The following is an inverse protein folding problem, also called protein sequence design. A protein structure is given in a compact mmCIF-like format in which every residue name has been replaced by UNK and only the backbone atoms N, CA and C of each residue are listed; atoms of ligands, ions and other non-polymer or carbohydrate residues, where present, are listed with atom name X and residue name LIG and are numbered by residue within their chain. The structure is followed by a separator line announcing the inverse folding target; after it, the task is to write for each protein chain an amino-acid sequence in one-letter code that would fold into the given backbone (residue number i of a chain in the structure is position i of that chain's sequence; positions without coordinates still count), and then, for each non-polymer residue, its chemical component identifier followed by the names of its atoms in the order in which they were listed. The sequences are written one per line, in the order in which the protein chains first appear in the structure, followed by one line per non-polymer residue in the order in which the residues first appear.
data_IF_585181609147
#
_entry.id   IF_585181609147
#
_cell.length_a   1.000
_cell.length_b   1.000
_cell.length_c   1.000
_cell.angle_alpha   90.00
_cell.angle_beta   90.00
_cell.angle_gamma   90.00
#
_symmetry.space_group_name_H-M   'P 1'
#
loop_
_entity.id
_entity.type
_entity.pdbx_description
1 polymer ?
#
# COMPACT_ATOMS: atom_id res chain seq x y z
N UNK A 1 7.49 -78.09 -12.91
CA UNK A 1 8.16 -77.02 -12.27
C UNK A 1 9.24 -76.25 -12.70
N UNK A 2 8.53 -74.92 -13.02
CA UNK A 2 9.57 -73.61 -12.95
C UNK A 2 10.10 -73.80 -14.40
N UNK A 3 9.48 -73.27 -15.28
CA UNK A 3 9.36 -71.31 -15.91
C UNK A 3 10.89 -70.99 -15.48
N UNK A 4 11.58 -70.31 -17.11
CA UNK A 4 12.56 -69.29 -16.80
C UNK A 4 12.30 -68.54 -17.76
N UNK A 5 12.02 -67.30 -17.57
CA UNK A 5 11.49 -66.22 -18.50
C UNK A 5 12.84 -65.27 -19.04
N UNK A 6 12.50 -65.35 -20.52
CA UNK A 6 13.51 -64.35 -21.40
C UNK A 6 13.04 -63.57 -21.47
N UNK A 7 13.35 -61.75 -20.89
CA UNK A 7 12.76 -60.72 -20.76
C UNK A 7 13.90 -60.05 -21.97
N UNK A 8 12.90 -59.39 -23.56
CA UNK A 8 13.58 -58.63 -24.20
C UNK A 8 13.22 -56.99 -24.03
N UNK A 9 14.54 -56.57 -23.50
CA UNK A 9 14.37 -55.20 -23.40
C UNK A 9 13.93 -54.29 -24.87
N UNK A 10 13.13 -53.41 -24.48
CA UNK A 10 13.31 -52.28 -25.13
C UNK A 10 13.71 -51.63 -25.14
N UNK A 11 15.22 -50.84 -26.24
CA UNK A 11 15.19 -49.81 -25.70
C UNK A 11 14.85 -48.83 -26.35
N UNK A 12 13.57 -47.60 -25.82
CA UNK A 12 12.96 -46.35 -25.96
C UNK A 12 14.21 -45.50 -26.40
N UNK A 13 14.21 -45.01 -27.31
CA UNK A 13 14.89 -43.75 -28.08
C UNK A 13 14.24 -42.43 -27.45
N UNK A 14 14.31 -41.65 -25.79
CA UNK A 14 13.92 -40.72 -25.39
C UNK A 14 14.37 -40.14 -26.42
N UNK A 15 13.22 -39.32 -27.43
CA UNK A 15 13.62 -37.66 -27.86
C UNK A 15 13.89 -36.91 -26.81
N UNK A 16 15.14 -36.23 -26.05
CA UNK A 16 14.88 -35.14 -25.28
C UNK A 16 14.59 -34.07 -25.66
N UNK A 17 13.60 -33.23 -26.65
CA UNK A 17 13.28 -32.32 -27.01
C UNK A 17 13.69 -30.88 -26.24
N UNK A 18 14.75 -30.39 -26.48
CA UNK A 18 15.55 -29.44 -25.48
C UNK A 18 14.34 -27.80 -26.37
N UNK A 19 13.43 -27.92 -25.24
CA UNK A 19 12.92 -26.52 -25.68
C UNK A 19 13.69 -25.57 -25.15
N UNK A 20 14.12 -25.46 -26.36
CA UNK A 20 14.67 -23.55 -26.75
C UNK A 20 13.44 -22.29 -26.19
N UNK A 21 13.64 -22.13 -24.92
CA UNK A 21 12.72 -20.82 -24.92
C UNK A 21 12.31 -20.05 -26.11
N UNK A 22 11.13 -20.18 -26.76
CA UNK A 22 11.19 -19.55 -27.77
C UNK A 22 11.01 -17.93 -27.70
N UNK A 23 11.93 -16.89 -27.95
CA UNK A 23 12.30 -16.01 -27.88
C UNK A 23 10.57 -14.86 -28.33
N UNK A 24 9.94 -14.61 -27.05
CA UNK A 24 8.86 -13.98 -27.26
C UNK A 24 8.62 -12.94 -28.40
N UNK A 25 7.71 -13.60 -29.71
CA UNK A 25 7.55 -12.45 -31.00
C UNK A 25 7.04 -11.33 -30.85
N UNK A 26 8.03 -10.49 -30.81
CA UNK A 26 7.76 -8.72 -30.49
C UNK A 26 6.86 -8.37 -32.14
N UNK A 27 5.67 -7.93 -31.95
CA UNK A 27 4.72 -7.69 -33.10
C UNK A 27 4.38 -5.87 -33.41
N UNK A 28 5.13 -5.20 -33.40
CA UNK A 28 5.15 -3.57 -33.59
C UNK A 28 4.13 -3.76 -34.65
N UNK A 29 3.11 -2.62 -34.01
CA UNK A 29 1.97 -2.30 -34.60
C UNK A 29 1.50 -0.67 -34.75
N UNK A 30 0.97 0.21 -35.92
CA UNK A 30 0.97 1.62 -35.91
C UNK A 30 -0.28 2.38 -35.35
N UNK A 31 -0.99 1.00 -35.45
CA UNK A 31 -2.46 2.23 -34.85
C UNK A 31 -3.38 1.19 -34.28
N UNK A 32 -4.55 1.67 -33.73
CA UNK A 32 -5.53 1.20 -32.69
C UNK A 32 -6.31 -0.25 -33.85
N UNK A 33 -6.68 -0.06 -35.01
CA UNK A 33 -6.81 -1.33 -35.70
C UNK A 33 -6.04 -2.54 -35.74
N UNK A 34 -4.90 -1.79 -36.63
CA UNK A 34 -3.67 -2.83 -36.17
C UNK A 34 -3.00 -3.51 -35.22
N UNK A 35 -3.38 -2.86 -33.92
CA UNK A 35 -3.14 -3.46 -32.44
C UNK A 35 -4.34 -4.37 -32.33
N UNK A 36 -5.85 -4.43 -32.55
CA UNK A 36 -6.89 -5.32 -32.74
C UNK A 36 -6.36 -6.25 -33.63
N UNK A 37 -6.35 -6.28 -34.27
CA UNK A 37 -5.73 -7.82 -35.04
C UNK A 37 -4.46 -8.57 -35.03
N UNK A 38 -3.93 -7.40 -34.03
CA UNK A 38 -2.46 -8.13 -33.69
C UNK A 38 -2.92 -9.03 -32.39
N UNK A 39 -4.13 -8.74 -31.44
CA UNK A 39 -4.16 -9.22 -30.37
C UNK A 39 -5.46 -10.44 -30.71
N UNK A 40 -6.22 -10.03 -31.64
CA UNK A 40 -6.98 -11.70 -32.28
C UNK A 40 -6.51 -12.45 -32.43
N UNK A 41 -5.09 -12.33 -33.48
CA UNK A 41 -4.36 -13.76 -33.76
C UNK A 41 -3.26 -13.77 -32.72
N UNK A 42 -3.02 -13.24 -31.32
CA UNK A 42 -2.26 -13.42 -30.77
C UNK A 42 -2.15 -14.58 -30.03
N UNK A 43 -0.50 -15.36 -29.81
CA UNK A 43 -0.42 -16.24 -28.94
C UNK A 43 0.13 -15.99 -27.40
N UNK A 44 -0.04 -16.93 -26.25
CA UNK A 44 0.74 -16.40 -25.42
C UNK A 44 2.13 -16.84 -25.22
N UNK A 45 2.63 -15.65 -24.63
CA UNK A 45 3.83 -14.83 -24.70
C UNK A 45 4.69 -14.13 -25.69
N UNK A 46 3.58 -13.81 -26.46
CA UNK A 46 3.55 -12.60 -27.49
C UNK A 46 3.66 -11.10 -26.90
N UNK A 47 4.44 -10.32 -27.36
CA UNK A 47 4.66 -8.75 -26.82
C UNK A 47 4.03 -8.36 -28.04
N UNK A 48 2.74 -7.58 -27.70
CA UNK A 48 2.14 -6.35 -29.13
C UNK A 48 2.64 -4.55 -28.64
N UNK A 49 3.35 -3.99 -29.66
CA UNK A 49 3.62 -3.05 -29.45
C UNK A 49 3.61 -2.14 -30.14
N UNK A 50 2.25 -1.16 -29.65
CA UNK A 50 1.34 0.51 -29.93
C UNK A 50 2.79 1.25 -31.06
N UNK A 51 2.80 1.86 -31.61
CA UNK A 51 3.81 2.60 -32.00
C UNK A 51 3.14 3.73 -30.98
N UNK A 52 4.48 4.70 -31.01
CA UNK A 52 4.40 6.20 -30.45
C UNK A 52 3.33 7.26 -31.12
N UNK A 53 2.86 8.35 -30.19
CA UNK A 53 1.79 8.97 -30.58
C UNK A 53 0.38 8.63 -29.88
N UNK A 54 -0.56 9.88 -30.16
CA UNK A 54 -1.86 10.09 -29.82
C UNK A 54 -2.83 8.96 -30.20
N UNK A 55 -3.75 7.73 -29.35
CA UNK A 55 -4.40 7.15 -30.26
C UNK A 55 -5.75 7.55 -29.73
N UNK A 56 -6.40 7.64 -30.48
CA UNK A 56 -8.16 7.55 -30.31
C UNK A 56 -8.82 6.38 -30.42
N UNK A 57 -9.59 6.04 -29.52
CA UNK A 57 -10.01 4.70 -29.37
C UNK A 57 -11.85 4.55 -29.32
N UNK A 58 -12.41 5.15 -30.25
CA UNK A 58 -13.78 5.31 -30.41
C UNK A 58 -14.60 4.42 -29.94
N UNK A 59 -14.11 3.19 -30.12
CA UNK A 59 -14.37 1.06 -29.25
C UNK A 59 -12.94 1.70 -28.77
N UNK A 60 -13.40 0.45 -27.37
CA UNK A 60 -11.99 0.26 -26.52
C UNK A 60 -11.10 -0.83 -27.18
N UNK A 61 -9.95 -1.15 -27.31
CA UNK A 61 -9.33 -2.13 -27.73
C UNK A 61 -9.71 -3.44 -27.12
N UNK A 62 -9.77 -4.52 -27.29
CA UNK A 62 -10.64 -5.71 -26.84
C UNK A 62 -9.72 -6.54 -26.60
N UNK A 63 -9.11 -6.91 -25.19
CA UNK A 63 -7.75 -8.09 -25.21
C UNK A 63 -8.89 -9.23 -24.73
N UNK A 64 -8.76 -9.92 -25.71
CA UNK A 64 -9.43 -11.61 -25.45
C UNK A 64 -8.54 -12.77 -25.38
N UNK A 65 -7.38 -12.60 -25.75
CA UNK A 65 -6.08 -13.20 -25.32
C UNK A 65 -5.27 -13.36 -24.02
N UNK A 66 -5.22 -14.55 -23.11
CA UNK A 66 -4.28 -14.99 -22.39
C UNK A 66 -2.75 -14.70 -22.30
N UNK A 67 -2.22 -14.44 -21.86
CA UNK A 67 -1.02 -14.68 -21.50
C UNK A 67 -0.03 -13.79 -22.36
N UNK A 68 -0.66 -12.64 -22.79
CA UNK A 68 0.49 -11.56 -23.87
C UNK A 68 0.38 -10.45 -22.72
N UNK A 69 1.56 -9.67 -23.80
CA UNK A 69 1.95 -8.28 -22.99
C UNK A 69 1.71 -7.30 -24.64
N UNK A 70 0.61 -6.28 -24.05
CA UNK A 70 0.04 -5.00 -24.59
C UNK A 70 1.01 -4.21 -24.22
N UNK A 71 1.88 -3.33 -25.48
CA UNK A 71 2.88 -2.00 -24.74
C UNK A 71 3.03 -1.09 -25.50
N UNK A 72 3.04 -0.52 -25.10
CA UNK A 72 3.62 1.25 -25.73
C UNK A 72 5.06 1.02 -26.29
N UNK A 73 5.64 1.27 -27.65
CA UNK A 73 7.03 1.61 -28.29
C UNK A 73 7.63 2.65 -27.21
N UNK A 74 7.66 3.53 -26.44
CA UNK A 74 8.18 3.88 -25.84
C UNK A 74 7.55 4.30 -24.50
N UNK A 75 7.87 4.20 -23.33
CA UNK A 75 6.88 4.42 -21.77
C UNK A 75 6.69 5.56 -22.08
N UNK A 76 5.64 6.04 -22.30
CA UNK A 76 5.31 7.64 -21.94
C UNK A 76 4.81 7.87 -23.99
N UNK A 77 5.10 7.36 -24.46
CA UNK A 77 5.31 7.85 -25.96
C UNK A 77 3.80 7.65 -26.53
N UNK A 78 2.64 6.26 -26.34
CA UNK A 78 1.59 5.93 -26.81
C UNK A 78 0.72 6.72 -25.68
N UNK A 79 0.01 7.32 -26.40
CA UNK A 79 -1.15 8.18 -25.58
C UNK A 79 -2.75 7.64 -26.15
N UNK A 80 -3.42 7.37 -24.69
CA UNK A 80 -4.88 7.41 -25.32
C UNK A 80 -5.66 8.89 -24.04
N UNK A 81 -6.42 9.74 -25.14
CA UNK A 81 -6.93 10.54 -24.40
C UNK A 81 -8.49 10.66 -24.17
N UNK A 82 -8.57 9.09 -24.83
CA UNK A 82 -10.28 8.77 -24.95
C UNK A 82 -10.32 7.02 -25.03
N UNK A 83 -11.17 6.70 -24.76
CA UNK A 83 -11.29 5.29 -24.55
C UNK A 83 -10.01 4.61 -24.29
N UNK A 84 -9.36 3.42 -24.71
CA UNK A 84 -8.91 2.49 -24.13
C UNK A 84 -8.74 0.90 -24.60
N UNK A 85 -8.20 0.15 -23.54
CA UNK A 85 -8.37 -1.17 -23.28
C UNK A 85 -9.56 -1.41 -22.64
N UNK A 86 -10.21 -2.79 -23.09
CA UNK A 86 -11.30 -3.35 -22.52
C UNK A 86 -10.64 -5.00 -22.61
N UNK A 87 -10.67 -5.23 -21.42
CA UNK A 87 -9.76 -6.49 -20.75
C UNK A 87 -11.72 -7.95 -20.86
N UNK A 88 -11.33 -8.83 -21.65
CA UNK A 88 -12.30 -9.89 -21.17
C UNK A 88 -11.98 -11.06 -20.49
N UNK A 89 -12.45 -11.93 -20.69
CA UNK A 89 -12.25 -13.19 -19.86
C UNK A 89 -10.82 -13.59 -20.18
N UNK A 90 -9.94 -13.59 -19.44
CA UNK A 90 -8.04 -13.37 -20.14
C UNK A 90 -7.53 -13.88 -18.93
N UNK A 91 -6.45 -14.30 -18.61
CA UNK A 91 -5.30 -14.59 -17.59
C UNK A 91 -4.02 -13.89 -18.09
N UNK A 92 -3.44 -13.49 -17.07
CA UNK A 92 -1.56 -13.56 -17.22
C UNK A 92 -1.15 -12.42 -18.50
N UNK A 93 -2.31 -11.27 -18.30
CA UNK A 93 -2.08 -9.99 -19.21
C UNK A 93 -1.04 -8.86 -18.61
N UNK A 94 -0.34 -8.65 -19.54
CA UNK A 94 0.52 -7.47 -19.06
C UNK A 94 0.43 -6.08 -20.01
N UNK A 95 -0.31 -4.70 -18.89
CA UNK A 95 -0.49 -3.44 -20.02
C UNK A 95 0.60 -2.79 -19.83
N UNK A 96 1.41 -2.45 -20.80
CA UNK A 96 2.74 -1.57 -20.30
C UNK A 96 2.90 -0.56 -20.59
N UNK A 97 3.23 0.54 -20.13
CA UNK A 97 3.64 1.80 -20.70
C UNK A 97 2.97 2.53 -21.49
N UNK A 98 1.51 2.60 -21.36
CA UNK A 98 0.64 3.64 -21.83
C UNK A 98 1.16 5.02 -21.04
N UNK A 99 0.37 6.09 -21.74
CA UNK A 99 -0.62 7.44 -20.89
C UNK A 99 -1.98 7.49 -21.38
N UNK A 100 -2.82 7.31 -20.29
CA UNK A 100 -4.13 7.19 -20.58
C UNK A 100 -4.99 8.61 -19.89
N UNK A 101 -4.65 9.63 -20.62
CA UNK A 101 -5.01 11.19 -20.29
C UNK A 101 -6.41 11.31 -20.42
N UNK A 102 -6.92 12.69 -20.12
CA UNK A 102 -8.05 13.52 -20.17
C UNK A 102 -9.53 12.55 -19.87
N UNK A 103 -10.16 12.08 -20.68
CA UNK A 103 -10.98 10.55 -19.77
C UNK A 103 -10.68 9.17 -19.78
N UNK A 104 -9.26 8.91 -20.30
CA UNK A 104 -9.17 7.63 -20.75
C UNK A 104 -8.84 7.19 -19.50
N UNK A 105 -9.89 5.60 -19.38
CA UNK A 105 -9.25 5.09 -17.86
C UNK A 105 -9.26 3.19 -17.57
N UNK A 106 -8.71 2.85 -17.15
CA UNK A 106 -8.35 1.53 -17.22
C UNK A 106 -9.38 0.80 -16.17
N UNK A 107 -10.09 -0.60 -16.60
CA UNK A 107 -10.78 -1.57 -15.74
C UNK A 107 -10.12 -2.98 -16.02
N UNK A 108 -9.62 -3.70 -14.86
CA UNK A 108 -9.37 -4.79 -14.53
C UNK A 108 -10.67 -5.45 -13.98
N UNK A 109 -11.66 -6.54 -15.40
CA UNK A 109 -12.77 -6.76 -14.37
C UNK A 109 -12.67 -8.04 -13.56
N UNK A 110 -13.48 -8.67 -12.79
CA UNK A 110 -13.02 -9.88 -12.30
C UNK A 110 -12.50 -11.14 -12.81
N UNK A 111 -12.61 -11.38 -14.11
CA UNK A 111 -12.46 -12.50 -15.05
C UNK A 111 -10.65 -12.84 -15.49
N UNK A 112 -10.52 -10.96 -15.72
CA UNK A 112 -8.54 -10.69 -15.98
C UNK A 112 -7.59 -11.23 -14.49
N UNK A 113 -8.15 -12.51 -13.88
CA UNK A 113 -6.58 -12.91 -13.10
C UNK A 113 -5.94 -12.53 -13.52
N UNK A 114 -4.68 -12.25 -12.43
CA UNK A 114 -3.50 -12.42 -12.85
C UNK A 114 -2.43 -10.82 -13.71
N UNK A 115 -3.31 -10.53 -13.96
CA UNK A 115 -3.00 -9.14 -15.14
C UNK A 115 -2.35 -8.37 -14.17
N UNK A 116 -1.12 -7.67 -15.18
CA UNK A 116 0.10 -6.57 -14.70
C UNK A 116 -0.34 -5.66 -15.27
N UNK A 117 0.10 -4.60 -14.29
CA UNK A 117 -0.43 -2.71 -14.81
C UNK A 117 0.59 -2.45 -14.30
N UNK A 118 1.62 -1.84 -15.43
CA UNK A 118 2.98 -1.69 -14.62
C UNK A 118 3.14 -0.16 -16.05
N UNK A 119 4.64 0.30 -15.53
CA UNK A 119 4.98 1.83 -16.24
C UNK A 119 3.60 2.27 -17.03
N UNK A 120 2.93 2.56 -16.69
CA UNK A 120 1.85 3.20 -17.15
C UNK A 120 1.25 4.60 -16.35
N UNK A 121 1.13 5.74 -17.46
CA UNK A 121 0.74 6.87 -16.61
C UNK A 121 -0.30 7.76 -16.78
N UNK A 122 -1.37 7.92 -15.73
CA UNK A 122 -2.95 8.21 -15.18
C UNK A 122 -2.79 9.77 -15.07
N UNK A 123 -3.59 10.65 -15.93
CA UNK A 123 -3.54 11.73 -15.65
C UNK A 123 -4.86 12.74 -16.03
N UNK A 124 -5.12 13.42 -15.72
CA UNK A 124 -6.13 14.41 -16.47
C UNK A 124 -7.50 14.19 -15.12
N UNK A 125 -8.43 14.80 -15.61
CA UNK A 125 -9.51 14.75 -14.77
C UNK A 125 -10.50 13.42 -15.47
N UNK A 126 -10.79 12.65 -14.94
CA UNK A 126 -11.73 11.44 -14.93
C UNK A 126 -12.79 11.37 -13.93
N UNK A 127 -13.97 10.74 -14.52
CA UNK A 127 -15.22 10.51 -13.66
C UNK A 127 -14.07 9.45 -13.09
N UNK A 128 -14.52 9.18 -11.43
CA UNK A 128 -14.88 7.90 -10.62
C UNK A 128 -13.02 7.27 -11.01
N UNK A 129 -12.93 6.32 -10.73
CA UNK A 129 -11.35 5.92 -10.75
C UNK A 129 -10.72 5.94 -11.74
N UNK A 130 -8.92 6.03 -11.65
CA UNK A 130 -8.47 6.06 -12.96
C UNK A 130 -8.06 5.03 -13.16
N UNK A 131 -7.79 4.11 -12.62
CA UNK A 131 -8.02 1.96 -12.22
C UNK A 131 -8.54 1.18 -11.60
N UNK A 132 -9.43 1.09 -11.87
CA UNK A 132 -10.21 -0.17 -11.02
C UNK A 132 -9.69 -1.52 -11.23
N UNK A 133 -9.86 -2.43 -10.15
CA UNK A 133 -9.62 -3.57 -9.98
C UNK A 133 -10.47 -4.57 -9.52
N UNK A 134 -11.01 -5.30 -10.11
CA UNK A 134 -11.97 -6.42 -9.13
C UNK A 134 -11.13 -8.24 -9.68
N UNK A 135 -10.43 -8.32 -10.07
CA UNK A 135 -9.51 -9.57 -10.74
C UNK A 135 -8.99 -9.80 -9.28
N UNK A 136 -8.77 -10.97 -9.07
CA UNK A 136 -7.86 -11.56 -7.76
C UNK A 136 -6.38 -11.63 -8.77
N UNK A 137 -4.79 -11.52 -7.76
CA UNK A 137 -3.95 -11.61 -8.37
C UNK A 137 -3.03 -10.54 -9.25
N UNK A 138 -3.95 -9.56 -9.64
CA UNK A 138 -3.13 -8.10 -10.03
C UNK A 138 -2.04 -7.88 -9.33
N UNK A 139 -0.97 -7.72 -10.11
CA UNK A 139 -0.26 -6.58 -9.83
C UNK A 139 -0.23 -4.83 -10.60
N UNK A 140 -0.28 -3.91 -9.49
CA UNK A 140 -0.10 -2.72 -10.45
C UNK A 140 1.17 -2.15 -10.40
N UNK A 141 2.15 -2.11 -10.41
CA UNK A 141 3.35 -1.41 -10.32
C UNK A 141 4.04 -0.92 -11.21
N UNK A 142 4.91 0.10 -10.50
CA UNK A 142 5.65 1.54 -11.73
C UNK A 142 4.82 2.41 -12.39
N UNK A 143 3.51 2.38 -11.88
CA UNK A 143 2.70 3.32 -12.30
C UNK A 143 2.70 4.40 -12.34
N UNK A 144 2.56 5.97 -12.84
CA UNK A 144 2.37 6.87 -11.83
C UNK A 144 1.05 7.87 -11.89
N UNK A 145 0.62 7.92 -11.14
CA UNK A 145 -1.23 8.59 -10.94
C UNK A 145 -0.87 9.97 -10.69
N UNK A 146 -1.24 11.10 -11.58
CA UNK A 146 -1.02 12.43 -11.32
C UNK A 146 -1.93 13.61 -11.74
N UNK A 147 -1.82 14.68 -11.07
CA UNK A 147 -2.33 15.83 -11.71
C UNK A 147 -4.21 15.63 -11.44
N UNK A 148 -4.87 15.34 -10.91
CA UNK A 148 -6.45 15.10 -10.39
C UNK A 148 -6.95 16.59 -9.63
N UNK A 149 -7.87 16.83 -9.98
CA UNK A 149 -8.49 17.90 -9.41
C UNK A 149 -9.69 18.19 -9.16
N UNK A 150 -10.40 16.88 -9.54
CA UNK A 150 -11.66 16.95 -9.61
C UNK A 150 -11.87 15.72 -8.92
N UNK A 151 -13.36 14.93 -8.27
CA UNK A 151 -13.61 13.77 -7.41
C UNK A 151 -13.31 12.30 -8.21
N UNK A 152 -12.75 11.98 -7.45
CA UNK A 152 -12.93 10.63 -7.28
C UNK A 152 -11.12 10.10 -7.43
N UNK A 153 -10.94 8.56 -7.33
CA UNK A 153 -9.57 8.18 -6.75
C UNK A 153 -8.52 7.64 -7.54
N UNK A 154 -7.47 7.58 -7.87
CA UNK A 154 -6.69 7.29 -8.14
C UNK A 154 -6.54 5.72 -8.36
N UNK A 155 -6.44 5.02 -8.03
CA UNK A 155 -6.66 3.45 -7.92
C UNK A 155 -7.97 2.81 -6.56
N UNK A 156 -8.72 2.16 -7.40
CA UNK A 156 -9.88 1.30 -6.61
C UNK A 156 -9.57 -0.27 -7.05
N UNK A 157 -9.57 -0.52 -5.69
CA UNK A 157 -9.78 -2.21 -5.56
C UNK A 157 -10.78 -2.78 -5.11
N UNK A 158 -11.80 -3.15 -5.58
CA UNK A 158 -13.45 -3.37 -5.37
C UNK A 158 -13.18 -5.26 -5.07
N UNK A 159 -13.39 -6.58 -5.57
CA UNK A 159 -13.93 -7.32 -6.75
C UNK A 159 -14.79 -7.32 -6.82
N UNK A 160 -15.78 -8.67 -7.49
CA UNK A 160 -16.54 -8.63 -7.77
C UNK A 160 -17.72 -8.80 -6.73
N UNK A 161 -18.77 -7.62 -7.09
CA UNK A 161 -20.48 -8.18 -6.36
C UNK A 161 -19.96 -7.89 -5.02
N UNK A 162 -20.58 -8.42 -3.98
CA UNK A 162 -20.00 -8.43 -2.67
C UNK A 162 -18.59 -8.88 -1.81
N UNK A 163 -17.81 -9.59 -2.78
CA UNK A 163 -16.97 -9.67 -2.65
C UNK A 163 -15.50 -8.94 -3.21
N UNK A 164 -14.42 -9.02 -2.59
CA UNK A 164 -12.86 -7.80 -2.00
C UNK A 164 -11.56 -8.95 -3.47
N UNK A 165 -11.53 -8.44 -4.29
CA UNK A 165 -10.57 -8.20 -4.80
C UNK A 165 -9.24 -8.93 -4.13
N UNK A 166 -8.48 -10.91 -4.14
CA UNK A 166 -7.42 -11.08 -3.56
C UNK A 166 -6.01 -10.71 -4.18
N UNK A 167 -5.05 -10.49 -3.11
CA UNK A 167 -3.39 -10.93 -3.25
C UNK A 167 -3.40 -9.60 -4.64
N UNK A 168 -3.65 -8.49 -4.43
CA UNK A 168 -3.02 -7.12 -4.73
C UNK A 168 -1.84 -6.95 -4.55
N UNK A 169 -1.35 -7.34 -5.67
CA UNK A 169 0.10 -6.45 -5.04
C UNK A 169 -0.06 -4.90 -5.91
N UNK A 170 0.35 -4.29 -4.73
CA UNK A 170 0.50 -2.34 -5.19
C UNK A 170 1.80 -2.18 -4.76
N UNK A 171 2.81 -1.99 -5.71
CA UNK A 171 4.23 -1.62 -5.16
C UNK A 171 5.15 -0.61 -6.52
N UNK A 172 5.83 -0.03 -5.90
CA UNK A 172 6.67 0.96 -6.73
C UNK A 172 5.48 1.88 -7.71
N UNK A 173 4.99 2.28 -7.14
CA UNK A 173 3.66 3.58 -7.70
C UNK A 173 4.27 4.32 -7.16
N UNK A 174 4.08 5.68 -8.28
CA UNK A 174 4.14 7.31 -7.85
C UNK A 174 2.54 7.40 -8.21
N UNK A 175 2.10 8.44 -6.68
CA UNK A 175 0.43 9.00 -6.80
C UNK A 175 1.57 10.64 -6.32
N UNK A 176 0.93 11.63 -6.80
CA UNK A 176 1.41 12.61 -7.10
C UNK A 176 0.17 13.79 -7.42
N UNK A 177 -0.25 15.39 -6.53
CA UNK A 177 -0.70 15.92 -6.55
C UNK A 177 -1.99 15.43 -7.12
N UNK A 178 -2.64 15.25 -6.15
CA UNK A 178 -4.37 14.94 -6.26
C UNK A 178 -4.23 15.91 -5.00
N UNK A 179 -5.16 16.67 -6.09
CA UNK A 179 -5.92 18.37 -5.02
C UNK A 179 -7.36 18.09 -5.37
N UNK A 180 -8.08 18.00 -4.30
CA UNK A 180 -9.56 17.94 -4.34
C UNK A 180 -9.88 18.56 -3.10
N UNK A 181 -10.91 19.66 -3.74
CA UNK A 181 -11.46 20.58 -2.66
C UNK A 181 -12.57 20.00 -1.84
N UNK A 182 -12.99 19.03 -2.19
CA UNK A 182 -14.58 18.59 -1.28
C UNK A 182 -13.76 18.30 -0.35
N UNK A 183 -14.87 17.08 0.44
CA UNK A 183 -14.51 16.67 2.07
C UNK A 183 -14.24 15.37 1.94
N UNK A 184 -14.49 14.42 0.02
CA UNK A 184 -14.80 12.95 0.78
C UNK A 184 -14.54 12.43 -0.79
N UNK A 185 -13.64 11.60 -1.25
CA UNK A 185 -13.84 10.63 -2.72
C UNK A 185 -12.51 10.96 -3.51
N UNK A 186 -11.99 11.70 -2.58
CA UNK A 186 -10.78 12.31 -3.35
C UNK A 186 -9.18 11.33 -3.02
N UNK A 187 -9.27 10.08 -2.37
CA UNK A 187 -8.40 9.31 -1.98
C UNK A 187 -7.08 8.43 -3.19
N UNK A 188 -6.43 8.86 -3.17
CA UNK A 188 -4.98 8.33 -4.30
C UNK A 188 -5.09 6.84 -3.90
N UNK A 189 -5.18 5.99 -2.99
CA UNK A 189 -6.06 4.53 -3.25
C UNK A 189 -7.07 4.06 -2.23
N UNK A 190 -8.08 3.62 -2.72
CA UNK A 190 -9.04 2.92 -2.02
C UNK A 190 -9.38 1.74 -2.27
N UNK A 191 -9.18 0.57 -1.21
CA UNK A 191 -9.15 -0.99 -0.92
C UNK A 191 -10.08 -1.17 -0.29
N UNK A 192 -11.47 -1.58 -1.11
CA UNK A 192 -12.49 -2.13 -0.96
C UNK A 192 -13.38 -0.97 -0.66
N UNK A 193 -14.53 -1.24 -0.06
CA UNK A 193 -15.91 -0.52 0.92
C UNK A 193 -16.22 -0.96 1.96
N UNK A 194 -16.95 -0.08 2.54
CA UNK A 194 -18.09 0.10 4.18
C UNK A 194 -18.40 -1.62 4.03
N UNK A 195 -19.58 -1.96 2.92
CA UNK A 195 -19.85 -3.18 2.92
C UNK A 195 -19.24 -4.19 2.20
N UNK A 196 -18.09 -4.01 2.47
CA UNK A 196 -16.55 -5.22 2.51
C UNK A 196 -16.16 -5.62 2.93
N UNK A 197 -16.20 -4.62 4.65
CA UNK A 197 -14.92 -4.38 5.41
C UNK A 197 -14.74 -5.86 6.32
N UNK A 198 -15.45 -6.86 6.08
CA UNK A 198 -15.44 -7.70 6.88
C UNK A 198 -14.10 -9.15 6.01
N UNK A 199 -14.42 -8.58 4.56
CA UNK A 199 -13.84 -9.73 3.35
C UNK A 199 -12.12 -9.19 3.82
N UNK A 200 -11.71 -10.61 3.80
CA UNK A 200 -10.29 -10.70 3.61
C UNK A 200 -9.62 -10.16 2.41
N UNK A 201 -8.93 -9.19 1.73
CA UNK A 201 -8.71 -9.35 0.77
C UNK A 201 -6.99 -9.65 0.43
N UNK A 202 -6.38 -10.04 1.36
CA UNK A 202 -5.05 -10.10 1.63
C UNK A 202 -3.78 -9.24 0.38
N UNK A 203 -4.65 -8.39 0.34
CA UNK A 203 -3.68 -7.53 -0.69
C UNK A 203 -2.50 -6.63 0.31
N UNK A 204 -1.57 -6.45 -0.57
CA UNK A 204 -0.09 -5.77 0.23
C UNK A 204 0.15 -4.75 -1.03
N UNK A 205 0.29 -3.36 0.00
CA UNK A 205 0.21 -2.23 -0.64
C UNK A 205 2.07 -1.57 0.01
N UNK A 206 3.04 -1.71 -1.03
CA UNK A 206 4.08 -1.14 -0.53
C UNK A 206 5.21 -0.48 -1.23
N UNK A 207 6.38 0.08 -1.19
CA UNK A 207 7.38 0.89 -1.94
C UNK A 207 6.57 2.01 -2.34
N UNK A 208 5.49 2.52 -2.32
CA UNK A 208 5.00 3.58 -3.27
C UNK A 208 5.03 4.84 -2.34
N UNK A 209 4.83 5.69 -3.33
CA UNK A 209 5.83 7.27 -3.00
C UNK A 209 4.29 8.18 -3.42
N UNK A 210 3.72 8.57 -1.92
CA UNK A 210 2.90 9.70 -2.29
C UNK A 210 3.58 11.19 -2.04
N UNK A 211 2.81 11.73 -3.03
CA UNK A 211 3.48 13.43 -2.81
C UNK A 211 2.37 14.48 -3.32
N UNK A 212 2.00 15.41 -2.56
CA UNK A 212 0.91 16.36 -2.49
C UNK A 212 -0.70 15.36 -2.51
N UNK A 213 -0.72 14.51 -2.11
CA UNK A 213 -1.99 13.62 -1.74
C UNK A 213 -2.67 13.99 -1.14
N UNK A 214 -3.46 15.40 -1.62
CA UNK A 214 -4.55 16.17 -0.67
C UNK A 214 -5.86 16.07 -1.37
N UNK A 215 -6.05 15.27 -1.99
CA UNK A 215 -7.72 15.38 -2.91
C UNK A 215 -8.50 14.78 -1.67
N UNK A 216 -7.90 14.08 -0.54
CA UNK A 216 -9.41 13.68 0.65
C UNK A 216 -7.98 13.61 2.16
N UNK A 217 -8.51 13.49 3.24
CA UNK A 217 -7.99 12.63 4.17
C UNK A 217 -7.00 12.00 4.17
N UNK A 218 -8.06 10.90 3.41
CA UNK A 218 -7.40 9.39 3.12
C UNK A 218 -6.33 9.05 1.84
N UNK A 219 -4.97 9.24 1.97
CA UNK A 219 -4.34 8.93 1.21
C UNK A 219 -4.53 7.47 0.33
N UNK A 220 -4.05 7.09 1.72
CA UNK A 220 -4.50 5.43 1.51
C UNK A 220 -5.87 5.16 2.36
N UNK A 221 -6.89 4.53 2.09
CA UNK A 221 -7.87 4.45 2.47
C UNK A 221 -8.13 2.68 2.44
N UNK A 222 -7.85 2.10 3.52
CA UNK A 222 -8.12 0.58 3.76
C UNK A 222 -9.31 0.28 3.94
N UNK A 223 -10.73 -0.29 3.50
CA UNK A 223 -11.47 -0.46 3.85
C UNK A 223 -12.22 -1.98 3.28
N UNK A 224 -11.06 -3.62 4.06
CA UNK A 224 -11.56 -5.03 3.46
C UNK A 224 -10.15 -5.46 4.85
N UNK A 225 -10.23 -6.31 4.92
CA UNK A 225 -9.67 -6.94 6.33
C UNK A 225 -8.37 -7.81 5.57
N UNK A 226 -7.31 -8.25 6.45
CA UNK A 226 -5.97 -8.49 6.68
C UNK A 226 -5.55 -8.32 5.22
N UNK A 227 -4.93 -6.95 5.45
CA UNK A 227 -4.00 -6.19 4.14
C UNK A 227 -2.79 -6.30 5.18
N UNK A 228 -1.61 -5.83 4.69
CA UNK A 228 -0.19 -5.48 4.73
C UNK A 228 -0.29 -3.88 3.82
N UNK A 229 0.22 -2.80 4.81
CA UNK A 229 0.33 -2.04 4.12
C UNK A 229 1.70 -1.66 4.62
N UNK A 230 2.92 -1.33 4.00
CA UNK A 230 4.44 -1.49 4.40
C UNK A 230 4.99 -1.05 3.60
N UNK A 231 6.06 -0.18 4.22
CA UNK A 231 7.58 0.25 3.65
C UNK A 231 6.86 1.52 2.24
N UNK A 232 5.58 2.21 2.39
CA UNK A 232 5.19 3.01 1.64
C UNK A 232 6.22 4.90 2.04
N UNK A 233 6.40 5.83 1.05
CA UNK A 233 6.48 6.88 2.02
C UNK A 233 5.37 8.02 1.32
N UNK A 234 5.05 8.79 2.45
CA UNK A 234 4.48 9.73 2.30
C UNK A 234 4.69 11.27 2.77
N UNK A 235 4.72 12.36 1.80
CA UNK A 235 5.35 13.31 1.79
C UNK A 235 4.38 14.30 1.36
N UNK A 236 4.68 15.38 2.45
CA UNK A 236 3.88 16.95 1.58
C UNK A 236 2.98 16.97 0.90
N UNK A 237 1.92 15.95 2.22
CA UNK A 237 0.22 15.45 1.80
C UNK A 237 -0.56 15.77 2.83
N UNK A 238 -1.48 15.96 2.28
CA UNK A 238 -2.91 15.85 4.21
C UNK A 238 -3.26 14.78 3.96
N UNK A 239 -3.15 13.82 3.38
CA UNK A 239 -3.71 12.55 3.27
C UNK A 239 -3.03 11.60 4.56
N UNK A 240 -3.63 10.58 4.72
CA UNK A 240 -3.01 9.78 5.91
C UNK A 240 -3.04 8.42 5.52
N UNK A 241 -2.25 7.74 6.27
CA UNK A 241 -2.57 6.14 5.76
C UNK A 241 -4.19 6.02 6.65
N UNK A 242 -5.38 5.57 6.55
CA UNK A 242 -6.53 5.33 6.87
C UNK A 242 -7.06 3.95 7.16
N UNK A 243 -7.00 3.11 8.22
CA UNK A 243 -7.64 2.09 8.45
C UNK A 243 -9.05 2.14 8.73
N UNK A 244 -9.79 2.64 7.28
CA UNK A 244 -11.10 2.93 7.52
C UNK A 244 -12.20 2.09 7.53
N UNK A 245 -12.26 0.83 7.58
CA UNK A 245 -13.36 -0.11 7.68
C UNK A 245 -12.15 -1.30 7.65
N UNK A 246 -12.73 -2.72 8.20
CA UNK A 246 -12.11 -3.84 8.16
C UNK A 246 -11.06 -4.35 9.68
N UNK A 247 -10.91 -5.18 9.63
CA UNK A 247 -9.85 -5.57 10.50
C UNK A 247 -8.42 -6.38 10.22
N UNK A 248 -7.44 -6.91 11.12
CA UNK A 248 -6.46 -7.62 11.12
C UNK A 248 -5.55 -6.94 10.09
N UNK A 249 -5.23 -5.77 9.30
CA UNK A 249 -4.52 -4.94 8.89
C UNK A 249 -2.99 -4.77 9.40
N UNK A 250 -2.21 -5.48 8.96
CA UNK A 250 -0.95 -5.19 9.32
C UNK A 250 -0.08 -3.53 8.71
N UNK A 251 -0.09 -2.80 9.61
CA UNK A 251 0.76 -1.53 8.63
C UNK A 251 2.14 -1.09 9.95
N UNK A 252 3.22 -1.52 8.56
CA UNK A 252 4.69 -1.69 9.11
C UNK A 252 5.39 -0.58 8.41
N UNK A 253 6.61 -0.39 8.91
CA UNK A 253 7.95 0.09 8.19
C UNK A 253 7.32 1.58 7.28
N UNK A 254 6.47 2.15 7.64
CA UNK A 254 5.94 2.89 6.72
C UNK A 254 6.76 4.15 7.10
N UNK A 255 7.21 5.77 6.30
CA UNK A 255 7.70 6.81 6.15
C UNK A 255 6.60 8.01 6.15
N UNK A 256 6.40 8.77 7.14
CA UNK A 256 5.26 9.26 7.00
C UNK A 256 5.90 11.20 7.34
N UNK A 257 5.72 12.13 6.27
CA UNK A 257 6.36 13.24 6.89
C UNK A 257 5.17 14.05 6.36
N UNK A 258 4.66 14.72 7.72
CA UNK A 258 3.74 15.69 7.82
C UNK A 258 2.03 15.11 7.76
N UNK A 259 2.09 13.77 7.75
CA UNK A 259 0.93 12.72 7.17
C UNK A 259 0.90 12.02 8.58
N UNK A 260 0.11 11.04 8.69
CA UNK A 260 -0.09 10.05 10.10
C UNK A 260 -0.87 9.18 9.75
N UNK A 261 -0.98 7.78 10.68
CA UNK A 261 -1.91 6.84 10.20
C UNK A 261 -2.89 7.25 11.30
N UNK A 262 -4.60 6.62 10.71
CA UNK A 262 -5.59 7.11 11.21
C UNK A 262 -6.11 5.47 11.55
N UNK A 263 -6.89 4.69 12.41
CA UNK A 263 -7.24 3.61 12.59
C UNK A 263 -8.89 3.29 13.29
N UNK A 264 -9.90 2.32 12.42
CA UNK A 264 -11.04 1.83 13.01
C UNK A 264 -11.30 0.66 12.89
N UNK A 265 -11.81 -0.14 14.02
CA UNK A 265 -12.00 -1.65 13.46
C UNK A 265 -10.57 -2.65 14.71
N UNK A 266 -10.92 -3.53 14.32
CA UNK A 266 -10.31 -4.94 15.02
C UNK A 266 -9.10 -5.12 15.33
N UNK A 267 -7.99 -5.75 16.06
CA UNK A 267 -7.16 -6.55 15.54
C UNK A 267 -6.02 -6.15 14.87
N UNK A 268 -5.79 -5.07 14.54
CA UNK A 268 -5.25 -4.22 14.10
C UNK A 268 -2.99 -4.44 14.59
N UNK A 269 -2.60 -4.33 13.65
CA UNK A 269 -0.94 -4.52 13.91
C UNK A 269 -0.27 -2.88 13.73
N UNK A 270 0.22 -2.18 14.32
CA UNK A 270 0.83 -1.06 13.84
C UNK A 270 2.07 -0.71 14.39
N UNK A 271 3.44 -1.12 13.30
CA UNK A 271 4.39 -1.30 14.15
C UNK A 271 5.52 -0.68 13.52
N UNK A 272 6.78 -0.10 13.99
CA UNK A 272 8.07 0.29 13.18
C UNK A 272 7.54 1.43 11.88
N UNK A 273 6.58 2.16 12.46
CA UNK A 273 6.45 3.27 11.44
C UNK A 273 7.45 4.56 12.45
N UNK A 274 7.57 5.09 10.92
CA UNK A 274 8.40 6.83 11.51
C UNK A 274 7.30 7.76 11.10
N UNK A 275 7.13 8.39 11.92
CA UNK A 275 6.47 9.51 11.54
C UNK A 275 6.46 10.79 12.05
N UNK A 276 6.80 11.72 11.38
CA UNK A 276 7.21 13.31 11.66
C UNK A 276 6.00 14.21 11.53
N UNK A 277 4.88 14.63 12.31
CA UNK A 277 3.95 15.53 11.96
C UNK A 277 3.98 16.41 13.15
N UNK A 278 4.51 17.54 12.64
CA UNK A 278 4.66 19.17 13.09
C UNK A 278 3.13 20.18 12.59
N UNK A 279 2.47 19.22 12.09
CA UNK A 279 1.32 20.33 11.54
C UNK A 279 -0.11 19.11 12.11
N UNK A 280 -0.03 18.18 12.59
CA UNK A 280 -1.51 17.59 13.17
C UNK A 280 -0.74 16.44 13.71
N UNK A 281 -1.55 15.40 14.65
CA UNK A 281 -1.33 14.36 14.71
C UNK A 281 -0.73 13.13 14.18
N UNK A 282 0.14 12.24 14.83
CA UNK A 282 1.06 11.36 14.39
C UNK A 282 -0.06 10.02 14.05
N UNK A 283 -0.52 9.75 15.22
CA UNK A 283 -1.35 8.72 15.13
C UNK A 283 -2.53 8.70 16.14
N UNK A 284 -3.91 8.69 15.48
CA UNK A 284 -4.87 8.21 15.49
C UNK A 284 -5.85 7.35 15.74
N UNK A 285 -5.79 7.05 16.83
CA UNK A 285 -7.11 5.72 17.15
C UNK A 285 -8.63 6.61 16.89
N UNK A 286 -8.79 5.33 15.95
CA UNK A 286 -10.66 6.80 14.97
C UNK A 286 -11.34 6.82 16.06
N UNK A 287 -13.03 7.29 15.33
CA UNK A 287 -13.79 8.36 16.35
C UNK A 287 -14.85 7.15 16.87
N UNK A 288 -14.58 5.70 16.77
CA UNK A 288 -16.04 4.89 17.26
C UNK A 288 -16.86 5.25 17.71
N UNK A 289 -18.29 5.66 16.40
CA UNK A 289 -18.92 5.55 16.43
C UNK A 289 -19.79 4.46 16.37
N UNK A 290 -19.49 3.29 16.24
CA UNK A 290 -19.90 2.12 16.74
C UNK A 290 -19.17 1.40 17.58
N UNK A 291 -19.19 0.01 18.25
CA UNK A 291 -18.46 -0.48 18.98
C UNK A 291 -17.82 -1.86 17.81
N UNK A 292 -18.88 -2.73 17.41
CA UNK A 292 -18.54 -3.42 16.00
C UNK A 292 -19.78 -3.62 15.25
N UNK A 293 -19.63 -2.75 14.14
CA UNK A 293 -20.20 -2.42 13.31
C UNK A 293 -20.44 -4.01 12.12
N UNK A 294 -21.95 -4.89 12.13
CA UNK A 294 -21.46 -6.05 11.14
C UNK A 294 -21.39 -5.32 9.49
N UNK A 295 -21.18 -6.00 8.34
CA UNK A 295 -20.59 -5.32 7.19
C UNK A 295 -21.75 -4.49 6.86
N UNK A 296 -22.73 -3.84 7.08
CA UNK A 296 -23.42 -3.26 6.48
C UNK A 296 -23.03 -1.82 6.73
N UNK A 297 -22.36 -1.17 7.66
CA UNK A 297 -22.48 -0.19 8.27
C UNK A 297 -21.96 0.75 7.29
N UNK A 298 -21.71 2.10 7.07
CA UNK A 298 -21.08 3.28 7.03
C UNK A 298 -20.41 3.89 8.35
N UNK A 299 -20.45 3.81 9.05
CA UNK A 299 -19.82 4.20 10.66
C UNK A 299 -19.03 3.79 10.76
N UNK A 300 -17.65 4.58 11.89
CA UNK A 300 -16.52 3.98 12.29
C UNK A 300 -16.65 2.87 13.60
N UNK A 301 -16.23 1.76 13.44
CA UNK A 301 -16.09 0.96 14.44
C UNK A 301 -14.54 1.47 15.21
N UNK A 302 -15.20 1.95 16.89
CA UNK A 302 -13.93 1.65 17.29
C UNK A 302 -12.92 0.96 17.13
N UNK A 303 -11.50 1.76 17.28
CA UNK A 303 -10.04 0.38 17.97
C UNK A 303 -10.30 -0.22 18.72
N UNK A 304 -10.70 -1.74 18.80
CA UNK A 304 -10.70 -2.62 19.64
C UNK A 304 -9.41 -3.82 19.35
N UNK A 305 -8.76 -3.81 20.38
CA UNK A 305 -7.57 -5.01 20.33
C UNK A 305 -6.54 -4.65 19.56
N UNK A 306 -6.26 -3.13 19.30
CA UNK A 306 -5.32 -2.78 18.00
C UNK A 306 -3.84 -2.68 18.60
N UNK A 307 -3.05 -2.98 18.36
CA UNK A 307 -1.64 -2.92 19.06
C UNK A 307 -0.91 -1.64 18.53
N UNK A 308 -0.40 -0.86 18.71
CA UNK A 308 0.44 0.26 18.43
C UNK A 308 2.20 0.02 18.75
N UNK A 309 2.70 -0.90 18.66
CA UNK A 309 4.28 -0.37 19.14
C UNK A 309 5.38 -0.54 18.47
N UNK A 310 6.45 -0.12 18.63
CA UNK A 310 7.66 0.36 18.33
C UNK A 310 8.05 1.33 17.33
N UNK A 311 7.11 2.69 17.11
CA UNK A 311 7.06 3.21 15.83
C UNK A 311 7.98 4.64 16.88
N UNK A 312 8.72 5.28 15.65
CA UNK A 312 8.99 6.68 16.29
C UNK A 312 8.20 7.60 15.83
N UNK A 313 7.07 8.61 16.64
CA UNK A 313 6.19 9.40 16.70
C UNK A 313 6.84 10.81 17.05
N UNK A 314 6.93 12.30 16.03
CA UNK A 314 7.60 13.07 16.64
C UNK A 314 6.26 14.04 15.85
N UNK A 315 6.16 14.80 16.60
CA UNK A 315 5.03 15.82 16.63
C UNK A 315 5.55 17.17 17.67
N UNK A 316 4.21 17.86 17.70
CA UNK A 316 4.05 19.21 17.95
C UNK A 316 3.41 19.68 19.86
N UNK A 317 2.32 18.69 19.53
CA UNK A 317 1.25 19.00 20.50
C UNK A 317 1.06 17.28 21.04
N UNK A 318 -0.39 16.81 21.25
CA UNK A 318 -0.63 15.36 21.48
C UNK A 318 -0.45 14.79 19.82
N UNK A 319 0.54 14.28 20.31
CA UNK A 319 1.37 13.27 19.36
C UNK A 319 0.51 11.77 18.90
N UNK A 320 -0.24 11.54 19.58
CA UNK A 320 -1.02 10.07 19.51
C UNK A 320 -2.51 10.79 20.34
N UNK A 321 -3.56 10.58 20.13
CA UNK A 321 -4.21 10.68 20.00
C UNK A 321 -5.69 9.98 19.92
N UNK A 322 -6.78 10.23 20.72
CA UNK A 322 -7.97 9.39 20.12
C UNK A 322 -9.50 10.38 19.76
N UNK A 323 -9.92 10.25 18.40
CA UNK A 323 -10.81 10.55 18.32
C UNK A 323 -12.29 10.30 19.43
N UNK A 324 -13.06 11.35 19.70
CA UNK A 324 -14.02 11.34 21.00
C UNK A 324 -15.39 11.29 20.55
N UNK A 325 -15.37 9.93 19.44
CA UNK A 325 -16.81 9.32 19.41
C UNK A 325 -17.77 8.49 20.05
N UNK A 326 -18.52 8.10 20.10
CA UNK A 326 -19.08 7.03 21.25
C UNK A 326 -18.58 5.84 22.30
N UNK A 327 -18.00 5.12 20.93
CA UNK A 327 -17.29 4.26 21.93
C UNK A 327 -16.13 4.24 21.77
N UNK A 328 -15.26 4.43 22.83
CA UNK A 328 -13.93 4.71 23.23
C UNK A 328 -12.83 3.41 22.36
N UNK A 329 -11.66 3.60 22.50
CA UNK A 329 -11.10 2.26 21.92
C UNK A 329 -10.79 1.37 23.28
N UNK A 330 -11.15 -0.15 22.73
CA UNK A 330 -10.58 -0.65 23.82
C UNK A 330 -10.31 -1.99 23.63
N UNK A 331 -8.88 -2.46 24.40
CA UNK A 331 -8.32 -3.52 25.21
C UNK A 331 -7.22 -3.52 24.07
N UNK A 332 -6.64 -1.94 23.64
CA UNK A 332 -5.51 -1.47 22.67
C UNK A 332 -4.14 -1.80 23.46
N UNK A 333 -3.29 -1.36 22.56
CA UNK A 333 -2.45 -1.38 23.18
C UNK A 333 -1.17 -0.35 22.50
N UNK A 334 -0.57 0.22 23.69
CA UNK A 334 0.37 1.61 22.81
C UNK A 334 1.72 1.03 23.51
N UNK A 335 2.89 0.40 23.12
CA UNK A 335 4.20 -0.06 23.82
C UNK A 335 5.26 0.24 23.05
N UNK A 336 6.06 0.31 23.67
CA UNK A 336 7.65 0.53 23.06
C UNK A 336 7.78 1.31 21.87
N UNK A 337 6.51 2.34 21.91
CA UNK A 337 7.17 3.60 21.04
C UNK A 337 7.94 4.79 21.32
N UNK A 338 8.72 5.55 20.61
CA UNK A 338 9.45 6.87 21.01
C UNK A 338 8.02 8.08 20.56
N UNK A 339 7.79 8.73 21.33
CA UNK A 339 6.82 9.82 21.18
C UNK A 339 7.72 10.84 22.05
N UNK A 340 8.32 11.82 20.80
CA UNK A 340 8.60 13.25 20.90
C UNK A 340 7.50 14.21 20.29
N UNK A 341 7.21 14.90 21.93
CA UNK A 341 5.72 16.14 21.82
C UNK A 341 7.73 17.46 21.39
N UNK A 342 6.60 18.83 22.01
CA UNK A 342 7.70 20.29 21.85
C UNK A 342 7.08 20.73 23.35
N UNK A 343 5.55 20.31 23.18
CA UNK A 343 5.34 20.94 25.16
C UNK A 343 3.97 20.16 25.22
N UNK A 344 3.45 19.92 26.47
CA UNK A 344 1.84 19.23 26.90
C UNK A 344 2.16 18.15 27.10
N UNK A 345 1.15 17.63 27.17
CA UNK A 345 0.84 15.86 27.23
C UNK A 345 0.81 15.16 25.60
N UNK A 346 1.80 14.28 25.58
CA UNK A 346 1.91 13.86 24.10
C UNK A 346 0.90 12.46 23.66
N UNK A 347 0.41 12.49 24.75
CA UNK A 347 -0.49 11.33 24.16
C UNK A 347 -1.91 12.03 25.00
N UNK A 348 -3.48 11.87 24.27
CA UNK A 348 -4.25 12.41 24.70
C UNK A 348 -5.53 11.24 24.41
N UNK A 349 -6.04 10.61 25.15
CA UNK A 349 -6.82 9.57 25.37
C UNK A 349 -8.24 10.22 26.08
N UNK A 350 -9.16 9.91 25.40
CA UNK A 350 -10.97 10.12 25.51
C UNK A 350 -10.33 9.46 26.63
N UNK A 351 -11.51 10.01 27.88
CA UNK A 351 -11.99 8.97 29.16
C UNK A 351 -12.88 8.07 28.28
N UNK A 352 -12.82 6.76 29.75
CA UNK A 352 -13.53 5.61 29.14
C UNK A 352 -12.46 4.60 28.14
N UNK A 353 -11.33 4.90 27.25
CA UNK A 353 -10.36 4.04 26.59
C UNK A 353 -9.87 3.68 27.36
N UNK A 354 -9.59 1.80 26.58
CA UNK A 354 -8.74 0.86 27.80
C UNK A 354 -7.88 0.72 27.45
N UNK A 355 -6.73 1.44 27.08
CA UNK A 355 -5.26 1.05 26.64
C UNK A 355 -4.04 0.12 27.66
N UNK A 356 -3.62 -0.16 27.07
CA UNK A 356 -2.60 -0.95 27.89
C UNK A 356 -1.56 0.25 27.56
N UNK A 357 -0.21 0.70 28.16
CA UNK A 357 0.51 1.24 27.99
C UNK A 357 2.11 0.25 29.01
N UNK A 358 3.23 0.15 27.90
CA UNK A 358 4.14 -0.41 28.70
C UNK A 358 5.25 -0.34 27.57
N UNK A 359 6.47 0.22 27.93
CA UNK A 359 8.25 0.35 27.61
C UNK A 359 8.47 1.60 27.02
N UNK A 360 6.96 2.74 26.73
CA UNK A 360 7.01 4.00 25.73
C UNK A 360 8.42 4.75 26.38
N UNK A 361 8.58 5.37 25.51
CA UNK A 361 10.04 6.54 26.08
C UNK A 361 9.11 7.48 25.27
N UNK A 362 9.50 8.92 26.01
CA UNK A 362 8.61 9.86 25.48
C UNK A 362 9.98 10.72 26.09
N UNK A 363 9.79 12.31 25.10
CA UNK A 363 10.81 13.50 25.40
C UNK A 363 9.69 14.89 24.63
N UNK A 364 10.28 16.11 25.02
CA UNK A 364 9.88 17.24 24.73
C UNK A 364 8.10 17.47 25.36
N UNK A 365 7.64 16.50 26.38
CA UNK A 365 6.49 16.73 27.01
C UNK A 365 6.05 15.97 27.83
N UNK A 366 5.14 15.83 28.92
CA UNK A 366 4.44 14.88 29.46
C UNK A 366 3.54 13.51 29.27
N UNK A 367 3.36 12.69 29.66
CA UNK A 367 2.59 11.87 29.55
C UNK A 367 1.10 11.85 28.27
N UNK A 368 0.74 13.27 29.19
CA UNK A 368 -0.82 13.14 29.14
C UNK A 368 -1.84 12.12 29.25
N UNK A 369 -2.77 11.63 29.18
CA UNK A 369 -3.67 10.38 29.42
C UNK A 369 -2.65 9.00 29.64
N UNK A 370 -1.21 9.30 29.20
CA UNK A 370 -0.51 7.96 29.59
C UNK A 370 -0.15 7.88 31.23
N UNK A 371 -0.65 6.91 31.95
CA UNK A 371 0.15 6.60 33.44
C UNK A 371 1.36 6.79 33.19
N UNK A 372 2.03 7.13 34.42
CA UNK A 372 3.49 7.11 34.61
C UNK A 372 4.35 5.83 34.11
N UNK A 373 3.52 4.49 34.79
CA UNK A 373 4.24 3.24 35.18
C UNK A 373 4.34 2.77 33.00
N UNK A 374 3.16 3.81 32.40
CA UNK A 374 3.33 3.34 30.78
C UNK A 374 4.30 3.71 29.83
N UNK A 375 5.58 4.72 30.38
CA UNK A 375 6.30 5.34 30.10
C UNK A 375 7.79 5.25 30.61
N UNK A 376 8.89 5.80 29.99
CA UNK A 376 10.18 6.61 30.47
C UNK A 376 10.39 7.83 29.81
N UNK A 377 10.23 8.75 30.66
CA UNK A 377 10.59 10.71 30.61
C UNK A 377 12.05 10.45 30.11
N UNK A 378 12.40 10.27 28.87
CA UNK A 378 14.20 10.29 28.86
C UNK A 378 14.24 10.82 27.46
N UNK A 379 15.61 11.76 27.21
CA UNK A 379 15.90 11.86 25.96
C UNK A 379 16.46 10.72 25.18
N UNK A 380 16.05 10.50 23.69
CA UNK A 380 15.71 9.18 23.25
C UNK A 380 17.31 9.31 22.39
N UNK A 381 17.85 10.59 22.58
CA UNK A 381 19.04 10.73 21.61
C UNK A 381 19.06 10.58 20.19
N UNK A 382 18.26 10.89 19.94
CA UNK A 382 17.80 10.70 17.96
C UNK A 382 18.44 11.73 17.54
N UNK A 383 19.19 11.42 16.52
CA UNK A 383 20.43 11.78 15.50
C UNK A 383 20.09 12.20 14.18
N UNK A 384 20.14 12.74 13.35
CA UNK A 384 19.18 13.05 12.20
C UNK A 384 20.67 12.38 11.05
N UNK A 385 20.17 11.26 10.24
CA UNK A 385 21.11 10.85 9.35
C UNK A 385 21.14 11.85 7.92
N UNK A 386 21.80 11.32 7.20
CA UNK A 386 21.87 11.44 5.90
C UNK A 386 21.18 11.53 5.09
N UNK A 387 19.93 11.19 5.30
CA UNK A 387 18.64 10.31 4.56
C UNK A 387 17.80 11.85 5.04
N UNK A 388 18.23 11.90 6.33
CA UNK A 388 16.83 12.47 6.93
C UNK A 388 16.20 12.07 8.03
N UNK A 389 16.53 10.90 8.16
CA UNK A 389 15.59 9.83 9.19
C UNK A 389 16.05 10.52 10.55
N UNK A 390 15.39 10.42 11.60
CA UNK A 390 16.10 10.43 13.23
C UNK A 390 15.90 8.87 13.07
N UNK A 391 17.48 8.97 13.59
CA UNK A 391 18.12 7.50 13.88
C UNK A 391 18.86 7.65 15.88
N UNK A 392 18.27 6.16 16.86
CA UNK A 392 19.48 6.20 17.65
C UNK A 392 20.75 6.64 17.87
N UNK A 393 21.51 7.31 18.49
CA UNK A 393 22.44 7.63 18.92
C UNK A 393 22.67 6.62 20.04
N UNK A 394 24.21 6.16 19.77
CA UNK A 394 25.13 5.76 20.61
C UNK A 394 25.02 6.22 22.13
N UNK A 395 24.67 5.25 23.23
CA UNK A 395 24.17 5.39 24.20
C UNK A 395 22.81 5.89 24.65
N UNK A 396 21.46 5.69 23.89
CA UNK A 396 20.45 6.07 23.64
C UNK A 396 19.69 4.98 24.51
N UNK A 397 18.66 5.66 25.63
CA UNK A 397 17.89 4.85 26.68
C UNK A 397 16.97 4.42 26.07
N UNK A 398 16.97 3.71 24.84
CA UNK A 398 15.86 3.40 23.72
C UNK A 398 16.68 2.03 23.82
N UNK A 399 17.82 1.93 23.36
CA UNK A 399 18.71 0.95 23.26
C UNK A 399 18.26 -0.44 24.29
N UNK A 400 18.18 -1.98 23.55
CA UNK A 400 17.38 -2.72 24.40
C UNK A 400 16.58 -2.49 25.35
N UNK A 401 15.51 -1.59 25.19
CA UNK A 401 14.76 -1.61 26.08
C UNK A 401 13.49 -1.63 26.61
N UNK A 402 12.43 -2.55 25.25
CA UNK A 402 11.13 -2.83 25.08
C UNK A 402 11.30 -3.32 26.05
N UNK A 403 9.67 -3.55 26.58
CA UNK A 403 8.83 -4.09 26.99
C UNK A 403 7.71 -5.21 26.81
N UNK A 404 7.49 -6.32 27.00
CA UNK A 404 7.15 -7.41 27.25
C UNK A 404 7.61 -8.04 25.63
N UNK A 405 6.10 -8.96 24.94
CA UNK A 405 6.91 -9.74 24.04
C UNK A 405 5.87 -9.66 22.85
N UNK A 406 6.78 -9.34 21.31
CA UNK A 406 6.36 -8.45 20.22
C UNK A 406 6.61 -9.96 18.96
N UNK A 407 6.34 -11.22 19.52
CA UNK A 407 6.79 -12.04 18.43
C UNK A 407 7.23 -11.82 16.94
N UNK A 408 6.10 -10.95 16.24
CA UNK A 408 5.87 -10.59 15.04
C UNK A 408 6.73 -9.27 14.77
N UNK A 409 7.03 -8.55 15.12
CA UNK A 409 8.28 -7.49 15.23
C UNK A 409 9.73 -8.10 14.80
N UNK A 410 9.86 -8.53 13.97
CA UNK A 410 11.31 -9.74 13.51
C UNK A 410 12.14 -8.63 12.80
N UNK A 411 11.94 -7.82 12.38
CA UNK A 411 12.64 -6.32 12.15
C UNK A 411 12.19 -5.23 12.38
N UNK A 412 13.22 -3.94 12.21
CA UNK A 412 12.73 -2.69 12.04
C UNK A 412 12.35 -2.00 10.69
N UNK A 413 12.32 -1.03 10.75
CA UNK A 413 12.18 0.13 9.58
C UNK A 413 13.23 -0.15 8.25
N UNK A 414 14.64 -0.42 8.87
CA UNK A 414 15.32 -0.93 7.88
C UNK A 414 15.67 -2.09 7.74
N UNK A 415 15.10 -2.90 7.04
CA UNK A 415 15.03 -4.05 7.03
C UNK A 415 15.68 -4.70 8.15
N UNK A 416 16.50 -4.26 8.96
CA UNK A 416 17.40 -5.37 10.13
C UNK A 416 16.74 -6.22 11.33
N UNK A 417 17.25 -6.80 11.33
CA UNK A 417 17.06 -8.23 12.11
C UNK A 417 16.87 -7.52 13.87
N UNK A 418 15.96 -7.71 14.53
CA UNK A 418 15.97 -7.27 16.27
C UNK A 418 16.28 -8.35 16.78
N UNK A 419 17.48 -8.50 16.90
CA UNK A 419 18.11 -9.88 18.12
C UNK A 419 18.25 -9.46 19.41
N UNK A 420 17.75 -10.12 20.12
CA UNK A 420 18.11 -9.92 21.60
C UNK A 420 16.44 -9.57 22.32
N UNK A 421 16.81 -8.18 22.82
CA UNK A 421 15.96 -7.37 23.37
C UNK A 421 15.96 -6.19 22.25
N UNK A 422 14.60 -6.16 21.88
CA UNK A 422 14.27 -4.77 21.10
C UNK A 422 14.80 -3.50 21.32
N UNK A 423 15.21 -2.67 20.68
CA UNK A 423 14.86 -1.11 21.11
C UNK A 423 13.70 -0.77 20.96
N UNK A 424 13.14 0.59 21.51
CA UNK A 424 12.13 1.19 21.66
C UNK A 424 12.01 2.27 20.38
N UNK A 425 11.23 2.42 20.20
CA UNK A 425 10.53 2.96 18.12
C UNK A 425 11.05 2.43 17.56
N UNK A 426 10.91 3.11 16.53
CA UNK A 426 10.72 2.45 14.72
C UNK A 426 12.04 1.90 14.39
N UNK A 427 13.50 2.21 14.82
CA UNK A 427 15.06 1.91 14.38
C UNK A 427 15.74 0.78 15.35
N UNK A 428 16.09 -0.06 14.85
CA UNK A 428 17.29 -1.06 16.16
C UNK A 428 18.68 -0.27 15.23
N UNK A 429 19.33 0.20 16.84
CA UNK A 429 20.39 0.58 16.56
C UNK A 429 21.38 0.29 16.31
N UNK A 430 21.86 0.20 14.47
CA UNK A 430 22.88 0.19 14.18
C UNK A 430 23.92 0.81 13.19
N UNK A 431 25.01 0.51 12.94
CA UNK A 431 25.65 1.82 11.84
C UNK A 431 25.35 1.07 10.52
N UNK A 432 24.49 0.44 9.73
CA UNK A 432 24.26 -0.64 8.73
C UNK A 432 22.93 0.21 8.47
N UNK A 433 22.33 1.41 8.62
CA UNK A 433 21.15 1.97 8.48
C UNK A 433 21.49 2.49 6.49
N UNK A 434 20.21 2.14 6.39
CA UNK A 434 19.91 1.98 4.65
C UNK A 434 18.97 2.45 3.90
N UNK A 435 18.23 2.33 5.12
CA UNK A 435 16.26 3.07 4.35
C UNK A 435 16.98 4.71 4.46
N UNK A 436 16.16 5.24 2.99
CA UNK A 436 15.72 6.41 2.76
C UNK A 436 14.02 6.70 2.56
N UNK A 437 13.59 8.13 2.81
CA UNK A 437 12.40 8.11 2.27
C UNK A 437 12.56 7.92 0.51
N UNK A 438 11.15 7.29 0.18
CA UNK A 438 11.22 7.11 -1.17
C UNK A 438 11.06 8.24 -2.28
N UNK A 439 11.82 7.93 -3.40
CA UNK A 439 11.84 9.78 -4.19
C UNK A 439 11.31 8.99 -5.65
N UNK A 440 11.25 10.13 -6.64
CA UNK A 440 10.78 9.52 -8.12
C UNK A 440 12.05 8.66 -8.92
N UNK A 441 12.73 8.49 -8.16
CA UNK A 441 14.18 7.82 -8.98
C UNK A 441 14.21 6.15 -8.51
N UNK A 442 12.75 5.96 -7.70
CA UNK A 442 12.35 4.65 -6.41
C UNK A 442 11.34 4.31 -7.33
N UNK A 443 10.25 4.96 -7.56
CA UNK A 443 9.30 5.02 -8.30
C UNK A 443 8.31 4.98 -9.56
N UNK A 444 7.26 4.57 -9.71
CA UNK A 444 6.84 5.28 -11.03
C UNK A 444 7.35 4.33 -12.39
N UNK A 445 6.97 5.05 -13.52
CA UNK A 445 7.37 4.59 -14.41
C UNK A 445 8.40 4.82 -15.22
N UNK A 446 9.69 5.42 -14.34
CA UNK A 446 10.87 5.60 -14.96
C UNK A 446 11.75 4.38 -14.05
N UNK A 447 11.08 4.08 -12.61
CA UNK A 447 11.74 3.30 -11.73
C UNK A 447 12.77 2.12 -12.30
N UNK A 448 14.02 1.64 -11.93
CA UNK A 448 13.93 0.18 -12.59
C UNK A 448 13.50 -0.84 -12.55
#
# INVERSE_FOLDING_TARGET
MIRSLTAVGAVALLSSFVHVPAQAAVVGVSNVSSLQAAIDSARPGQRLVLADGVHRADQPVKITKSGITVAAQSVGGTVFTSGGFQLGNVQNVTIEGFVFDGTSKLDVPAEAQATRITRNTYSGNKSGASLSVSADDVQVDHNTFQNRTNEGVYLQITGPGSEIAKRTHIHHNYFYNHQFSGANGGESIRLGYSHKQSKSANAIVEYNLFEKADGDAEAISVKSSDNIVRYNTIRNSKGYIVLRHGHRTTVEGNLLFQSGIRFHGNDHKIYNNYVENTRDRAMVFGSGKEADSGPTSKLHDRPDRVTVAFNTLIGTGAVVDSDGGDFKPKDCVLANNIIRGSSGGVVSMHSGSTVKYEGNVIWGGTGGSMPSSGYKSADPKLVRDANGLLRLASGSPAIDASAGTYSYVTRDFDPQARSGKPDVGADEHSTSATRKPLTKADVGVSAP
#
